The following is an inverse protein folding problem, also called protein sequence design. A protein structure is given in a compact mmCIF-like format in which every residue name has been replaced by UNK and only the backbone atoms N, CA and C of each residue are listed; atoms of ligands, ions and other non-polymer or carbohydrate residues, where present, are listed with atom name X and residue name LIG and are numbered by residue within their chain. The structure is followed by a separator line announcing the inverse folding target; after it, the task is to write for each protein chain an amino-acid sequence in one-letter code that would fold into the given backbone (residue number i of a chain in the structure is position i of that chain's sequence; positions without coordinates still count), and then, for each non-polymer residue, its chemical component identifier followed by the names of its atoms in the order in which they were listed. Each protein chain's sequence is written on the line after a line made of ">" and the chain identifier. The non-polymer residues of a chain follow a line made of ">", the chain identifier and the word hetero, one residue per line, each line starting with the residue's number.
data_IF_366305129501
#
_entry.id   IF_366305129501
#
_cell.length_a   1.000
_cell.length_b   1.000
_cell.length_c   1.000
_cell.angle_alpha   90.00
_cell.angle_beta   90.00
_cell.angle_gamma   90.00
#
_symmetry.space_group_name_H-M   'P 1'
#
loop_
_entity.id
_entity.type
_entity.pdbx_description
1 polymer ?
#
# COMPACT_ATOMS: atom_id res chain seq x y z
N UNK A 1 7.31 0.94 43.56
CA UNK A 1 8.82 0.26 43.10
C UNK A 1 8.13 0.45 41.45
N UNK A 2 7.68 1.79 40.68
CA UNK A 2 8.08 1.84 39.48
C UNK A 2 9.59 2.17 39.18
N UNK A 3 10.08 1.42 37.84
CA UNK A 3 10.64 1.27 36.84
C UNK A 3 12.14 1.07 37.43
N UNK A 4 11.98 0.35 39.13
CA UNK A 4 13.57 -0.21 39.69
C UNK A 4 14.26 -0.96 38.87
N UNK A 5 13.33 -1.89 37.66
CA UNK A 5 13.80 -2.94 36.83
C UNK A 5 14.59 -2.14 35.46
N UNK A 6 13.46 -0.83 35.22
CA UNK A 6 13.78 -0.27 33.74
C UNK A 6 15.49 0.19 33.98
N UNK A 7 15.61 0.70 35.65
CA UNK A 7 16.85 1.32 35.98
C UNK A 7 18.02 0.15 35.76
N UNK A 8 17.66 -1.03 36.62
CA UNK A 8 18.43 -1.60 36.12
C UNK A 8 19.24 -2.00 34.87
N UNK A 9 18.27 -2.24 34.31
CA UNK A 9 18.61 -2.53 32.30
C UNK A 9 19.59 -1.64 31.68
N UNK A 10 19.27 -0.38 32.35
CA UNK A 10 19.62 0.71 31.48
C UNK A 10 20.81 0.80 32.03
N UNK A 11 21.29 0.50 33.32
CA UNK A 11 22.48 0.42 33.70
C UNK A 11 23.59 -0.51 33.09
N UNK A 12 22.90 -1.54 33.11
CA UNK A 12 23.49 -2.54 31.95
C UNK A 12 24.16 -2.32 30.77
N UNK A 13 23.24 -1.46 30.34
CA UNK A 13 23.64 -0.81 28.68
C UNK A 13 24.10 0.65 28.62
N UNK A 14 25.13 0.88 29.55
CA UNK A 14 25.74 2.28 29.40
C UNK A 14 24.82 3.39 29.74
N UNK A 15 23.63 3.48 30.53
CA UNK A 15 22.86 4.25 31.05
C UNK A 15 22.12 4.54 29.81
N UNK A 16 21.76 3.89 28.19
CA UNK A 16 20.60 4.10 27.31
C UNK A 16 19.62 4.13 28.04
N UNK A 17 18.65 4.51 27.41
CA UNK A 17 17.59 5.15 27.46
C UNK A 17 16.74 3.90 26.93
N UNK A 18 15.96 3.23 27.99
CA UNK A 18 14.96 1.99 27.68
C UNK A 18 13.47 2.50 27.51
N UNK A 19 12.98 2.42 26.72
CA UNK A 19 11.53 2.40 26.69
C UNK A 19 10.79 1.16 26.95
N UNK A 20 9.59 1.14 26.92
CA UNK A 20 9.00 -0.27 27.29
C UNK A 20 7.28 -0.37 26.60
N UNK A 21 7.61 -0.75 25.83
CA UNK A 21 6.33 -0.77 25.05
C UNK A 21 5.14 -2.43 25.38
N UNK A 22 4.38 -2.04 25.43
CA UNK A 22 3.40 -3.84 25.58
C UNK A 22 2.98 -3.90 24.50
N UNK A 23 3.32 -5.44 24.53
CA UNK A 23 3.20 -6.52 23.19
C UNK A 23 1.58 -6.60 23.15
N UNK A 24 1.06 -6.83 22.02
CA UNK A 24 -0.38 -6.78 21.20
C UNK A 24 -0.10 -7.89 19.90
N UNK A 25 -0.08 -8.93 19.50
CA UNK A 25 -0.45 -9.39 18.27
C UNK A 25 -0.86 -8.98 17.24
N UNK A 26 -1.98 -7.95 17.84
CA UNK A 26 -2.56 -6.50 16.75
C UNK A 26 -1.09 -6.05 16.20
N UNK A 27 -0.72 -5.75 14.82
CA UNK A 27 0.27 -5.03 14.70
C UNK A 27 -0.22 -3.53 14.69
N UNK A 28 -1.60 -3.16 14.52
CA UNK A 28 -1.59 -1.90 14.17
C UNK A 28 -1.68 -1.36 16.03
N UNK A 29 -1.92 -2.30 16.79
CA UNK A 29 -2.15 -1.69 18.13
C UNK A 29 -0.86 -1.26 18.67
N UNK A 30 0.40 -2.22 18.37
CA UNK A 30 1.51 -2.64 19.03
C UNK A 30 1.84 -1.21 18.17
N UNK A 31 1.72 -0.60 17.32
CA UNK A 31 2.40 0.40 16.75
C UNK A 31 1.86 1.58 17.12
N UNK A 32 0.50 1.19 17.71
CA UNK A 32 -0.02 2.57 18.80
C UNK A 32 0.47 2.67 19.77
N UNK A 33 0.92 1.56 21.25
CA UNK A 33 1.73 0.85 21.89
C UNK A 33 2.88 1.43 21.76
N UNK A 34 3.66 1.34 20.64
CA UNK A 34 5.30 1.90 20.58
C UNK A 34 5.29 3.34 20.32
N UNK A 35 3.80 3.94 19.57
CA UNK A 35 4.26 5.33 19.38
C UNK A 35 4.07 6.24 20.68
N UNK A 36 3.16 5.59 21.86
CA UNK A 36 3.42 6.14 23.13
C UNK A 36 4.50 6.65 23.67
N UNK A 37 4.65 8.14 24.19
CA UNK A 37 3.18 8.95 24.84
C UNK A 37 2.24 9.89 23.81
N UNK A 38 2.59 9.70 22.43
CA UNK A 38 1.97 10.31 21.53
C UNK A 38 0.89 9.59 21.12
N UNK A 39 -0.14 10.83 21.05
CA UNK A 39 -1.74 10.13 21.26
C UNK A 39 -1.72 9.97 19.43
N UNK A 40 -2.27 8.73 18.68
CA UNK A 40 -2.76 8.66 17.71
C UNK A 40 -3.86 8.63 16.98
N UNK A 41 -4.47 9.39 16.49
CA UNK A 41 -6.24 9.59 16.53
C UNK A 41 -6.43 8.66 15.01
N UNK A 42 -5.76 8.57 14.44
CA UNK A 42 -5.98 7.71 13.18
C UNK A 42 -4.94 6.55 12.70
N UNK A 43 -5.03 5.13 12.07
CA UNK A 43 -3.97 5.40 11.92
C UNK A 43 -4.85 3.89 10.29
N UNK A 44 -4.11 4.12 9.06
CA UNK A 44 -3.69 3.88 8.25
C UNK A 44 -2.67 2.47 7.79
N UNK A 45 -3.91 1.09 7.30
CA UNK A 45 -2.93 0.07 6.98
C UNK A 45 -2.75 -0.46 5.76
N UNK A 46 -1.42 -0.03 5.05
CA UNK A 46 -1.43 -0.95 3.68
C UNK A 46 -0.23 -2.08 3.99
N UNK A 47 -1.61 -3.23 3.73
CA UNK A 47 -0.84 -4.41 3.79
C UNK A 47 0.24 -4.94 2.83
N UNK A 48 -0.01 -4.33 1.36
CA UNK A 48 0.19 -4.76 -0.08
C UNK A 48 1.85 -3.89 0.05
N UNK A 49 2.17 -2.83 0.75
CA UNK A 49 3.33 -2.04 0.75
C UNK A 49 3.67 -1.87 2.03
N UNK A 50 3.46 -3.18 2.57
CA UNK A 50 3.85 -3.32 4.46
C UNK A 50 4.03 -1.97 5.19
N UNK A 51 3.14 -1.23 4.85
CA UNK A 51 3.36 0.39 5.49
C UNK A 51 2.04 0.81 6.64
N UNK A 52 2.10 1.57 7.27
CA UNK A 52 1.19 2.53 7.78
C UNK A 52 1.54 3.72 8.25
N UNK A 53 0.20 4.29 7.62
CA UNK A 53 0.27 5.94 7.88
C UNK A 53 -0.46 6.07 8.97
N UNK A 54 0.48 6.94 10.30
CA UNK A 54 -0.11 7.59 11.35
C UNK A 54 -0.23 8.83 11.70
N UNK A 55 -1.71 8.76 11.74
CA UNK A 55 -2.41 9.96 11.96
C UNK A 55 -2.04 11.11 13.07
N UNK A 56 -1.72 11.68 13.73
CA UNK A 56 -1.79 12.50 14.88
C UNK A 56 -1.77 13.80 15.05
N UNK A 57 -2.28 14.52 16.28
CA UNK A 57 -2.48 16.00 16.10
C UNK A 57 -1.56 16.77 16.21
N UNK A 58 -1.02 17.93 15.53
CA UNK A 58 -0.14 18.55 15.02
C UNK A 58 0.91 19.21 16.26
N UNK A 59 0.22 19.02 17.69
CA UNK A 59 0.90 19.09 18.50
C UNK A 59 2.05 17.81 19.33
N UNK A 60 1.27 17.06 19.21
CA UNK A 60 2.20 15.29 19.35
C UNK A 60 2.86 15.09 18.08
N UNK A 61 3.12 15.81 17.38
CA UNK A 61 3.59 15.26 15.52
C UNK A 61 5.30 14.97 16.11
N UNK A 62 5.58 16.47 16.60
CA UNK A 62 7.27 16.36 17.04
C UNK A 62 7.94 14.95 17.83
N UNK A 63 6.70 14.83 19.19
CA UNK A 63 7.04 13.49 19.97
C UNK A 63 6.58 12.31 19.16
N UNK A 64 5.58 12.49 18.63
CA UNK A 64 5.60 10.99 17.56
C UNK A 64 7.21 10.66 16.84
N UNK A 65 7.34 11.40 16.06
CA UNK A 65 8.66 11.79 15.18
C UNK A 65 9.80 11.18 16.40
N UNK A 66 9.78 11.80 17.33
CA UNK A 66 10.98 11.65 18.49
C UNK A 66 12.30 13.10 17.88
N UNK A 67 13.31 12.99 18.56
CA UNK A 67 14.27 14.04 18.16
C UNK A 67 15.22 12.91 16.71
N UNK A 68 15.57 13.59 16.04
CA UNK A 68 15.96 13.33 14.87
C UNK A 68 15.15 11.85 13.84
N UNK A 69 13.62 11.41 14.63
CA UNK A 69 13.12 10.48 14.19
C UNK A 69 13.60 9.07 14.32
N UNK A 70 13.81 9.46 15.62
CA UNK A 70 14.57 8.11 16.07
C UNK A 70 13.06 7.32 16.98
N UNK A 71 12.15 8.02 17.41
CA UNK A 71 10.95 7.17 18.12
C UNK A 71 10.80 6.17 16.59
N UNK A 72 10.22 6.93 15.44
CA UNK A 72 9.87 6.41 14.69
C UNK A 72 10.71 5.29 13.61
N UNK A 73 11.56 5.03 13.88
CA UNK A 73 12.29 4.49 13.33
C UNK A 73 13.12 2.82 14.76
N UNK A 74 12.59 3.59 15.43
CA UNK A 74 12.75 2.50 16.49
C UNK A 74 11.43 1.47 16.66
N UNK A 75 10.40 2.07 16.55
CA UNK A 75 8.73 1.74 16.26
C UNK A 75 8.90 0.94 15.21
N UNK A 76 9.18 1.55 13.83
CA UNK A 76 9.21 0.59 12.12
C UNK A 76 10.32 -0.72 12.44
N UNK A 77 11.54 -0.56 13.04
CA UNK A 77 12.40 -1.40 13.43
C UNK A 77 11.57 -2.78 14.75
N UNK A 78 10.92 -2.60 15.44
CA UNK A 78 9.97 -2.97 16.47
C UNK A 78 9.16 -3.95 15.87
N UNK A 79 7.94 -3.19 15.11
CA UNK A 79 7.43 -3.61 14.35
C UNK A 79 7.11 -4.30 13.11
N UNK A 80 8.04 -4.52 12.68
CA UNK A 80 8.93 -4.59 11.39
C UNK A 80 8.06 -3.73 9.61
N UNK A 81 7.61 -2.99 10.29
CA UNK A 81 6.16 -2.22 9.38
C UNK A 81 7.11 -0.69 9.27
N UNK A 82 7.15 -0.13 7.82
CA UNK A 82 7.33 1.20 7.31
C UNK A 82 6.27 2.28 7.96
N UNK A 83 6.95 2.67 9.01
CA UNK A 83 5.67 3.90 9.80
C UNK A 83 6.08 5.17 9.43
N UNK A 84 4.93 5.81 8.19
CA UNK A 84 4.91 7.09 8.21
C UNK A 84 4.03 7.91 9.32
N UNK A 85 4.28 9.01 10.32
CA UNK A 85 4.11 9.96 10.87
C UNK A 85 3.97 11.37 9.77
N UNK A 86 2.65 11.51 9.89
CA UNK A 86 1.37 12.41 9.60
C UNK A 86 0.74 13.25 10.43
N UNK A 87 0.35 15.02 10.06
CA UNK A 87 -0.92 15.43 10.76
C UNK A 87 -2.28 15.01 10.03
N UNK A 88 -3.00 14.72 11.21
CA UNK A 88 -4.52 14.74 10.78
C UNK A 88 -5.01 15.33 9.45
N UNK A 89 -4.75 16.36 9.35
CA UNK A 89 -4.95 17.41 7.68
C UNK A 89 -3.78 16.90 6.93
N UNK A 90 -3.05 16.43 6.63
CA UNK A 90 -2.40 15.95 5.78
C UNK A 90 -2.67 14.60 5.34
N UNK A 91 -2.84 13.49 6.41
CA UNK A 91 -3.21 12.39 6.49
C UNK A 91 -5.08 11.90 5.43
N UNK A 92 -6.10 13.62 5.89
CA UNK A 92 -7.14 14.05 4.85
C UNK A 92 -7.09 14.23 3.79
N UNK A 93 -5.58 15.43 3.34
CA UNK A 93 -5.59 15.99 2.08
C UNK A 93 -4.89 14.25 0.94
N UNK A 94 -4.45 13.23 1.84
CA UNK A 94 -3.71 12.24 1.33
C UNK A 94 -4.74 11.36 0.80
N UNK A 95 -5.98 11.55 1.35
CA UNK A 95 -7.25 10.15 1.37
C UNK A 95 -7.56 11.15 0.41
N UNK A 96 -8.28 12.46 0.38
CA UNK A 96 -8.73 13.23 -0.73
C UNK A 96 -7.96 12.57 -2.16
N UNK A 97 -6.95 13.19 -1.88
CA UNK A 97 -6.18 12.89 -3.49
C UNK A 97 -6.05 11.55 -3.91
N UNK A 98 -5.71 10.31 -3.24
CA UNK A 98 -5.65 9.10 -3.10
C UNK A 98 -7.25 8.63 -4.24
N UNK A 99 -8.18 9.09 -3.39
CA UNK A 99 -9.72 9.33 -3.86
C UNK A 99 -9.75 9.79 -5.00
N UNK A 100 -9.34 11.30 -5.32
CA UNK A 100 -9.59 11.38 -6.26
C UNK A 100 -8.70 10.73 -7.85
N UNK A 101 -7.32 9.89 -7.98
CA UNK A 101 -7.05 9.11 -8.34
C UNK A 101 -7.78 8.32 -8.49
N UNK A 102 -8.17 7.54 -7.80
CA UNK A 102 -9.46 6.35 -8.16
C UNK A 102 -10.52 6.44 -8.69
N UNK A 103 -11.10 7.76 -8.93
CA UNK A 103 -12.23 8.41 -9.71
C UNK A 103 -11.80 8.46 -11.28
N UNK A 104 -10.53 8.59 -10.41
CA UNK A 104 -10.29 9.48 -12.35
C UNK A 104 -9.61 8.39 -13.28
N UNK A 105 -8.80 7.44 -12.70
CA UNK A 105 -8.88 5.80 -12.82
C UNK A 105 -10.23 5.21 -13.59
N UNK A 106 -10.79 4.99 -12.36
CA UNK A 106 -12.53 4.83 -12.87
C UNK A 106 -13.43 5.21 -13.79
N UNK A 107 -13.26 6.39 -13.70
CA UNK A 107 -13.45 7.22 -15.40
C UNK A 107 -12.67 6.74 -16.60
N UNK A 108 -11.88 6.90 -16.64
CA UNK A 108 -10.85 6.64 -17.92
C UNK A 108 -11.16 5.06 -18.10
N UNK A 109 -11.30 4.23 -17.17
CA UNK A 109 -11.30 2.41 -17.48
C UNK A 109 -12.74 2.19 -17.82
N UNK A 110 -13.87 2.67 -17.05
CA UNK A 110 -15.23 2.12 -16.84
C UNK A 110 -15.59 2.91 -18.22
N UNK A 111 -15.16 4.75 -18.54
CA UNK A 111 -16.06 5.31 -19.72
C UNK A 111 -17.17 5.87 -18.70
N UNK A 112 -17.11 6.28 -17.18
CA UNK A 112 -18.30 6.83 -17.20
C UNK A 112 -18.42 7.87 -16.24
N UNK A 113 -19.25 8.63 -15.94
CA UNK A 113 -19.19 9.99 -15.58
C UNK A 113 -18.89 10.45 -14.03
N UNK A 114 -18.28 11.63 -13.79
CA UNK A 114 -17.84 11.77 -12.48
C UNK A 114 -18.04 11.20 -10.91
N UNK A 115 -19.83 11.89 -11.23
CA UNK A 115 -20.54 11.70 -10.35
C UNK A 115 -20.91 9.47 -10.08
N UNK A 116 -20.56 8.71 -10.94
CA UNK A 116 -20.57 7.65 -10.89
C UNK A 116 -19.52 7.18 -10.48
N UNK A 117 -18.51 7.58 -10.32
CA UNK A 117 -17.21 7.04 -10.22
C UNK A 117 -17.34 7.48 -8.67
N UNK A 118 -17.68 8.77 -8.39
CA UNK A 118 -17.21 9.02 -6.98
C UNK A 118 -18.02 8.43 -6.20
N UNK A 119 -19.60 7.92 -6.64
CA UNK A 119 -20.21 6.97 -5.57
C UNK A 119 -19.78 5.61 -5.81
N UNK A 120 -18.76 5.24 -6.97
CA UNK A 120 -18.57 4.02 -6.54
C UNK A 120 -17.31 3.66 -5.57
N UNK A 121 -16.43 4.81 -5.74
CA UNK A 121 -15.29 4.95 -4.38
C UNK A 121 -16.08 5.27 -2.87
N UNK A 122 -17.36 6.02 -2.79
CA UNK A 122 -17.87 6.00 -1.52
C UNK A 122 -18.36 4.94 -1.23
N UNK A 123 -18.39 3.85 -1.92
CA UNK A 123 -19.13 2.76 -1.69
C UNK A 123 -17.71 1.27 -1.42
N UNK A 124 -16.85 1.89 -1.65
CA UNK A 124 -15.45 1.71 -1.02
C UNK A 124 -14.95 0.52 -2.27
N UNK A 125 -15.44 0.74 -3.60
CA UNK A 125 -14.42 0.45 -5.05
C UNK A 125 -13.63 0.84 -5.31
N UNK A 126 -12.72 0.24 -5.20
CA UNK A 126 -10.97 1.23 -5.13
C UNK A 126 -10.39 0.60 -6.73
N UNK A 127 -10.92 -0.37 -6.83
CA UNK A 127 -10.23 -0.96 -8.68
C UNK A 127 -11.70 -1.74 -9.37
N UNK A 128 -10.98 -1.60 -10.45
CA UNK A 128 -11.44 -1.84 -11.53
C UNK A 128 -12.05 -3.41 -11.49
N UNK A 129 -11.20 -3.58 -10.63
CA UNK A 129 -11.00 -5.47 -10.67
C UNK A 129 -12.47 -5.57 -9.87
N UNK A 130 -12.29 -5.24 -8.07
CA UNK A 130 -13.27 -5.43 -7.94
C UNK A 130 -14.89 -5.09 -8.65
N UNK A 131 -15.30 -3.69 -9.14
CA UNK A 131 -16.43 -3.57 -9.60
C UNK A 131 -16.60 -5.09 -10.73
N UNK A 132 -15.70 -5.40 -11.45
CA UNK A 132 -15.66 -6.65 -12.37
C UNK A 132 -15.93 -7.90 -11.88
N UNK A 133 -16.04 -8.17 -10.42
CA UNK A 133 -16.18 -9.51 -10.05
C UNK A 133 -17.48 -9.44 -8.38
N UNK A 134 -17.78 -7.97 -8.36
CA UNK A 134 -19.09 -8.04 -7.50
C UNK A 134 -20.01 -8.47 -7.69
N UNK A 135 -20.73 -8.94 -6.68
CA UNK A 135 -22.16 -9.43 -6.75
C UNK A 135 -23.09 -8.58 -7.33
N UNK A 136 -23.94 -9.21 -8.13
CA UNK A 136 -24.97 -7.94 -8.73
C UNK A 136 -26.21 -6.96 -7.88
N UNK A 137 -25.93 -8.21 -6.94
CA UNK A 137 -27.13 -7.64 -5.91
C UNK A 137 -26.75 -6.28 -4.81
N UNK A 138 -25.21 -6.44 -4.66
CA UNK A 138 -24.51 -5.39 -3.93
C UNK A 138 -24.78 -4.04 -4.56
N UNK A 139 -24.01 -4.37 -6.42
CA UNK A 139 -24.20 -3.53 -7.36
C UNK A 139 -25.61 -2.60 -6.70
N UNK A 140 -26.61 -3.53 -7.05
CA UNK A 140 -27.96 -2.89 -6.83
C UNK A 140 -28.40 -2.64 -5.52
N UNK A 141 -27.91 -2.76 -4.72
CA UNK A 141 -27.88 -2.31 -2.86
C UNK A 141 -27.33 -0.50 -3.17
N UNK A 142 -26.49 -0.34 -4.19
CA UNK A 142 -25.87 1.09 -3.92
C UNK A 142 -27.23 2.12 -4.46
N UNK A 143 -27.55 3.70 -4.03
CA UNK A 143 -28.13 4.41 -4.00
C UNK A 143 -28.05 5.12 -5.61
N UNK A 144 -28.55 4.96 -6.60
CA UNK A 144 -28.54 5.46 -7.97
C UNK A 144 -28.66 4.43 -9.00
N UNK A 145 -27.77 2.80 -8.67
CA UNK A 145 -27.66 2.10 -9.55
C UNK A 145 -29.19 1.05 -9.94
N UNK A 146 -29.41 1.70 -11.34
CA UNK A 146 -30.40 0.45 -11.70
C UNK A 146 -29.61 -0.96 -11.96
N UNK A 147 -30.33 -1.97 -12.17
CA UNK A 147 -30.09 -3.31 -12.29
C UNK A 147 -29.11 -3.41 -13.71
N UNK A 148 -29.66 -2.67 -14.73
CA UNK A 148 -28.93 -2.26 -16.37
C UNK A 148 -27.92 -1.47 -16.01
N UNK A 149 -28.00 -0.51 -15.08
CA UNK A 149 -26.70 0.18 -15.35
C UNK A 149 -25.39 -0.34 -14.24
N UNK A 150 -25.61 -1.69 -13.83
CA UNK A 150 -24.89 -2.44 -13.06
C UNK A 150 -24.82 -3.23 -13.32
N UNK A 151 -24.79 -3.98 -14.60
CA UNK A 151 -25.12 -5.07 -15.69
C UNK A 151 -23.85 -4.34 -16.70
N UNK A 152 -24.14 -3.29 -16.82
CA UNK A 152 -23.38 -2.27 -17.88
C UNK A 152 -21.87 -1.88 -17.20
N UNK A 153 -21.91 -1.69 -16.34
CA UNK A 153 -20.65 -1.58 -15.73
C UNK A 153 -19.62 -2.42 -15.04
N UNK A 154 -20.40 -3.73 -15.18
CA UNK A 154 -19.40 -5.05 -14.72
C UNK A 154 -19.02 -5.36 -16.15
N UNK A 155 -19.68 -5.27 -17.21
CA UNK A 155 -19.26 -5.35 -18.33
C UNK A 155 -18.23 -4.61 -19.13
N UNK A 156 -18.29 -3.29 -18.78
CA UNK A 156 -17.60 -2.55 -18.92
C UNK A 156 -15.96 -2.62 -18.30
N UNK A 157 -16.08 -3.04 -16.74
CA UNK A 157 -15.25 -3.49 -16.08
C UNK A 157 -14.05 -4.75 -16.85
N UNK A 158 -14.75 -5.40 -17.01
CA UNK A 158 -14.79 -6.85 -17.92
C UNK A 158 -13.95 -6.63 -18.71
N UNK A 159 -14.34 -5.23 -19.52
CA UNK A 159 -13.28 -5.45 -21.34
C UNK A 159 -11.74 -4.49 -20.78
N UNK A 160 -11.83 -3.31 -19.57
CA UNK A 160 -10.96 -2.79 -19.92
C UNK A 160 -9.98 -3.90 -19.00
N UNK A 161 -10.55 -4.68 -18.08
CA UNK A 161 -9.68 -6.24 -17.30
C UNK A 161 -8.93 -6.57 -18.43
N UNK A 162 -9.63 -7.21 -19.40
CA UNK A 162 -9.40 -8.41 -21.20
C UNK A 162 -8.39 -7.15 -21.73
N UNK A 163 -8.83 -5.91 -21.70
CA UNK A 163 -7.73 -4.56 -22.68
C UNK A 163 -6.34 -4.78 -22.14
N UNK A 164 -6.36 -3.97 -20.49
CA UNK A 164 -5.34 -4.70 -19.88
C UNK A 164 -3.99 -5.59 -19.69
N UNK A 165 -4.87 -6.93 -19.67
CA UNK A 165 -4.16 -7.86 -19.50
C UNK A 165 -3.71 -8.35 -21.12
N UNK A 166 -4.48 -8.34 -22.15
CA UNK A 166 -3.68 -8.38 -23.68
C UNK A 166 -2.42 -7.32 -23.79
N UNK A 167 -2.78 -5.63 -23.63
CA UNK A 167 -1.40 -4.87 -23.69
C UNK A 167 -0.45 -5.04 -22.46
N UNK A 168 -0.35 -5.83 -21.47
CA UNK A 168 0.39 -6.77 -20.52
C UNK A 168 1.33 -7.85 -21.54
N UNK A 169 0.48 -8.40 -21.98
CA UNK A 169 1.30 -9.36 -22.56
C UNK A 169 2.20 -9.14 -23.85
N UNK A 170 1.68 -8.15 -24.77
CA UNK A 170 2.51 -7.58 -26.12
C UNK A 170 3.58 -7.17 -25.03
N UNK A 171 3.61 -5.87 -24.41
CA UNK A 171 4.80 -5.65 -23.47
C UNK A 171 5.82 -6.67 -23.14
N UNK A 172 5.43 -8.13 -22.73
CA UNK A 172 6.06 -9.03 -22.05
C UNK A 172 6.51 -9.63 -23.53
N UNK A 173 6.04 -9.76 -24.87
CA UNK A 173 6.19 -10.35 -25.94
C UNK A 173 7.29 -9.40 -26.82
N UNK A 174 7.19 -7.96 -26.39
CA UNK A 174 8.09 -7.02 -27.37
C UNK A 174 9.48 -6.66 -26.44
N UNK A 175 9.69 -7.44 -25.36
CA UNK A 175 10.93 -7.48 -24.77
C UNK A 175 11.77 -8.25 -24.73
N UNK A 176 11.56 -9.19 -25.41
CA UNK A 176 12.40 -11.08 -25.40
C UNK A 176 13.98 -10.02 -26.16
N UNK A 177 15.09 -9.56 -25.13
CA UNK A 177 16.56 -9.32 -26.22
C UNK A 177 16.58 -10.74 -27.16
N UNK A 178 16.86 -10.11 -28.43
CA UNK A 178 17.44 -10.71 -29.22
C UNK A 178 18.84 -11.45 -28.90
N UNK A 179 18.78 -12.64 -28.19
CA UNK A 179 19.86 -13.90 -27.82
C UNK A 179 20.37 -13.43 -29.46
N UNK A 180 21.47 -13.10 -29.13
CA UNK A 180 22.70 -13.48 -30.25
C UNK A 180 22.58 -14.89 -30.58
N UNK A 181 22.13 -15.34 -31.24
CA UNK A 181 22.34 -16.96 -32.10
C UNK A 181 23.90 -17.03 -32.65
N UNK A 182 24.81 -16.89 -31.45
CA UNK A 182 26.07 -17.69 -31.91
C UNK A 182 25.75 -18.66 -32.38
N UNK A 183 26.08 -18.83 -33.57
CA UNK A 183 26.60 -20.06 -34.68
C UNK A 183 27.65 -20.37 -34.49
N UNK A 184 28.08 -21.49 -33.96
CA UNK A 184 28.95 -22.20 -33.44
C UNK A 184 29.19 -23.10 -35.22
N UNK A 185 30.29 -22.23 -35.38
CA UNK A 185 30.81 -22.70 -36.86
C UNK A 185 32.06 -23.95 -35.78
N UNK A 186 31.76 -24.74 -35.78
CA UNK A 186 32.67 -26.25 -35.78
C UNK A 186 33.62 -25.91 -37.17
N UNK A 187 34.80 -25.21 -37.14
CA UNK A 187 35.59 -25.63 -38.03
C UNK A 187 36.29 -26.60 -37.79
N UNK A 188 36.27 -27.79 -37.93
CA UNK A 188 37.05 -29.09 -37.98
C UNK A 188 37.56 -29.31 -39.83
N UNK A 189 38.96 -28.63 -39.70
CA UNK A 189 40.04 -29.48 -40.57
C UNK A 189 41.09 -28.71 -40.70
N UNK A 190 42.27 -29.09 -40.30
CA UNK A 190 43.29 -30.25 -41.18
C UNK A 190 44.14 -30.72 -40.56
N UNK A 191 44.25 -31.40 -39.75
CA UNK A 191 45.47 -32.69 -39.52
C UNK A 191 46.49 -32.85 -41.03
N UNK A 192 47.28 -32.25 -41.53
CA UNK A 192 48.78 -33.02 -42.02
C UNK A 192 49.59 -32.08 -41.78
N UNK A 193 50.49 -32.71 -41.23
CA UNK A 193 52.06 -32.88 -41.52
C UNK A 193 53.25 -32.68 -40.68
N UNK A 194 53.29 -33.60 -40.50
CA UNK A 194 55.29 -34.07 -39.76
C UNK A 194 55.08 -34.48 -38.38
#
# INVERSE_FOLDING_TARGET
>A
MRGSRVQAVSNELDEERVDIVLWDDNPAQLVINAMAPAEVESLIIDEDAGSMDVAVNEENLAQAIGKGGQNVRLASELTKWTINVMTTEDAAKKQEAESSDVVAILMEALDVDDDVATVLVDEGFTSVEEVAYVPLDEMKAIDGFDEEIAEELRARAKDALLTRALASEEKLTSKEPAEDCLLYTSDAADDRNC
#
